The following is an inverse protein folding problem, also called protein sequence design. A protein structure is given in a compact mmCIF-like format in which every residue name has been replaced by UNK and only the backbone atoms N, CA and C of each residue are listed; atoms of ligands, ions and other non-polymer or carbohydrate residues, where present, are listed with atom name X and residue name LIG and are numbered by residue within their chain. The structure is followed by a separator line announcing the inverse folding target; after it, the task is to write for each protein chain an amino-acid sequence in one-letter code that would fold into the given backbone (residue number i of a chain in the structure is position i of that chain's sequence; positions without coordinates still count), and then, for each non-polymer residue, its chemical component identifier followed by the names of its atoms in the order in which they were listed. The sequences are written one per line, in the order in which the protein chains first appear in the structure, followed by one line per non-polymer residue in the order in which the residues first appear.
data_IF_676818058119
#
_entry.id   IF_676818058119
#
_cell.length_a   1.000
_cell.length_b   1.000
_cell.length_c   1.000
_cell.angle_alpha   90.00
_cell.angle_beta   90.00
_cell.angle_gamma   90.00
#
_symmetry.space_group_name_H-M   'P 1'
#
loop_
_entity.id
_entity.type
_entity.pdbx_description
1 polymer ?
#
# COMPACT_ATOMS: atom_id res chain seq x y z
N UNK A 1 -34.62 -8.63 42.99
CA UNK A 1 -34.26 -10.33 42.09
C UNK A 1 -34.72 -10.97 41.20
N UNK A 2 -34.14 -11.62 40.02
CA UNK A 2 -34.73 -12.42 38.91
C UNK A 2 -33.55 -12.61 38.12
N UNK A 3 -32.68 -12.75 37.95
CA UNK A 3 -31.86 -13.32 37.17
C UNK A 3 -32.85 -14.49 36.38
N UNK A 4 -32.97 -14.53 34.94
CA UNK A 4 -31.52 -15.42 34.03
C UNK A 4 -31.83 -15.36 32.79
N UNK A 5 -31.24 -15.67 31.47
CA UNK A 5 -30.44 -17.23 31.03
C UNK A 5 -29.88 -16.31 29.64
N UNK A 6 -28.61 -16.96 29.63
CA UNK A 6 -27.54 -17.13 28.33
C UNK A 6 -28.04 -17.81 27.60
N UNK A 7 -27.90 -17.11 26.35
CA UNK A 7 -27.90 -18.17 24.84
C UNK A 7 -26.83 -18.68 24.51
N UNK A 8 -27.01 -19.94 24.45
CA UNK A 8 -25.64 -20.95 24.44
C UNK A 8 -25.50 -21.01 23.00
N UNK A 9 -23.87 -21.01 22.55
CA UNK A 9 -23.03 -21.15 21.31
C UNK A 9 -22.81 -22.71 21.02
N UNK A 10 -23.52 -23.06 20.17
CA UNK A 10 -22.82 -24.32 19.52
C UNK A 10 -22.24 -23.78 18.29
N UNK A 11 -20.58 -24.22 18.22
CA UNK A 11 -19.69 -24.23 16.71
C UNK A 11 -19.25 -25.79 16.44
N UNK A 12 -20.08 -26.22 15.52
CA UNK A 12 -19.71 -27.40 15.14
C UNK A 12 -18.90 -27.26 14.16
N UNK A 13 -17.52 -27.68 13.87
CA UNK A 13 -16.48 -27.87 12.91
C UNK A 13 -15.61 -28.83 12.89
N UNK A 14 -15.67 -29.96 12.33
CA UNK A 14 -14.99 -30.42 12.44
C UNK A 14 -14.59 -30.69 10.90
N UNK A 15 -13.18 -30.43 10.95
CA UNK A 15 -12.45 -30.34 9.64
C UNK A 15 -10.76 -30.99 9.74
N UNK A 16 -10.70 -31.87 8.83
CA UNK A 16 -9.54 -32.86 9.31
C UNK A 16 -8.05 -32.33 9.02
N UNK A 17 -7.27 -33.01 9.54
CA UNK A 17 -5.58 -32.82 9.34
C UNK A 17 -5.20 -33.29 7.70
N UNK A 18 -4.35 -32.85 7.48
CA UNK A 18 -3.92 -33.11 5.81
C UNK A 18 -2.44 -32.26 6.24
N UNK A 19 -1.91 -33.45 6.79
CA UNK A 19 -0.11 -32.94 6.06
C UNK A 19 0.42 -33.62 4.47
N UNK A 20 0.84 -32.75 3.91
CA UNK A 20 1.49 -32.92 2.58
C UNK A 20 3.29 -32.07 2.67
N UNK A 21 4.28 -33.15 3.23
CA UNK A 21 5.75 -32.64 3.35
C UNK A 21 6.27 -33.82 1.80
N UNK A 22 6.45 -32.97 0.82
CA UNK A 22 7.32 -33.49 -0.01
C UNK A 22 8.46 -32.54 -0.60
N UNK A 23 9.56 -32.98 0.47
CA UNK A 23 10.55 -32.94 0.01
C UNK A 23 11.68 -33.90 -1.33
N UNK A 24 11.50 -33.03 -2.46
CA UNK A 24 12.31 -33.43 -3.86
C UNK A 24 13.83 -33.13 -3.42
N UNK A 25 14.85 -33.55 -3.27
CA UNK A 25 16.04 -33.89 -3.46
C UNK A 25 16.16 -34.71 -5.11
N UNK A 26 16.61 -34.28 -5.98
CA UNK A 26 16.57 -35.26 -7.01
C UNK A 26 18.09 -34.33 -7.73
N UNK A 27 19.38 -35.11 -7.65
CA UNK A 27 20.48 -34.92 -8.14
C UNK A 27 20.44 -35.52 -9.47
N UNK A 28 20.41 -35.14 -10.36
CA UNK A 28 21.35 -35.46 -12.24
C UNK A 28 22.14 -34.80 -12.93
N UNK A 29 23.35 -35.18 -12.47
CA UNK A 29 24.35 -34.28 -13.42
C UNK A 29 24.61 -34.33 -15.12
N UNK A 30 24.14 -33.53 -15.69
CA UNK A 30 24.47 -33.73 -16.84
C UNK A 30 25.29 -31.85 -17.72
N UNK A 31 26.29 -31.91 -17.54
CA UNK A 31 27.31 -31.36 -18.35
C UNK A 31 26.72 -30.14 -19.78
N UNK A 32 26.75 -28.88 -19.55
CA UNK A 32 27.34 -27.71 -20.19
C UNK A 32 26.57 -28.04 -21.85
N UNK A 33 26.31 -27.62 -22.51
CA UNK A 33 25.81 -26.28 -23.45
C UNK A 33 25.19 -25.43 -24.06
N UNK A 34 24.91 -24.32 -24.22
CA UNK A 34 24.30 -23.33 -24.48
C UNK A 34 22.88 -23.03 -26.41
N UNK A 35 22.11 -22.72 -25.91
CA UNK A 35 20.83 -21.77 -26.98
C UNK A 35 19.47 -22.53 -27.22
N UNK A 36 18.65 -22.30 -27.30
CA UNK A 36 17.62 -22.04 -27.87
C UNK A 36 16.35 -21.29 -27.39
N UNK A 37 15.50 -20.69 -27.90
CA UNK A 37 14.95 -18.79 -27.21
C UNK A 37 13.49 -19.86 -27.16
N UNK A 38 12.68 -19.18 -26.36
CA UNK A 38 11.14 -19.29 -26.19
C UNK A 38 10.99 -18.20 -26.02
N UNK A 39 10.41 -17.77 -27.71
CA UNK A 39 9.15 -16.38 -27.68
C UNK A 39 8.10 -16.11 -26.50
N UNK A 40 7.91 -15.78 -25.60
CA UNK A 40 7.35 -14.92 -24.79
C UNK A 40 6.38 -13.81 -25.63
N UNK A 41 5.40 -14.04 -26.00
CA UNK A 41 4.59 -12.94 -26.69
C UNK A 41 4.13 -11.89 -25.84
N UNK A 42 4.71 -10.56 -26.56
CA UNK A 42 4.31 -9.25 -25.92
C UNK A 42 2.85 -8.83 -24.81
N UNK A 43 2.48 -9.42 -24.27
CA UNK A 43 1.55 -8.48 -23.63
C UNK A 43 1.83 -6.85 -23.20
N UNK A 44 1.75 -5.85 -24.05
CA UNK A 44 1.75 -4.81 -23.75
C UNK A 44 1.34 -3.99 -22.23
N UNK A 45 1.65 -4.31 -21.94
CA UNK A 45 1.34 -3.79 -20.46
C UNK A 45 2.31 -2.63 -20.53
N UNK A 46 2.18 -1.49 -20.03
CA UNK A 46 2.79 -0.10 -21.00
C UNK A 46 3.51 -0.29 -19.50
N UNK A 47 4.80 -1.28 -19.68
CA UNK A 47 5.84 -1.07 -18.24
C UNK A 47 6.64 -0.32 -18.33
N UNK A 48 6.29 1.03 -17.91
CA UNK A 48 6.83 2.02 -17.67
C UNK A 48 7.42 2.18 -15.89
N UNK A 49 8.40 1.94 -15.37
CA UNK A 49 8.48 1.24 -14.11
C UNK A 49 8.14 2.67 -13.56
N UNK A 50 7.42 2.38 -12.49
CA UNK A 50 7.26 3.45 -11.34
C UNK A 50 8.31 3.90 -10.92
N UNK A 51 8.52 5.23 -11.66
CA UNK A 51 9.32 6.51 -11.19
C UNK A 51 9.09 8.04 -10.14
N UNK A 52 9.62 7.61 -8.94
CA UNK A 52 9.12 8.50 -7.95
C UNK A 52 9.21 10.10 -8.58
N UNK A 53 8.47 10.85 -8.50
CA UNK A 53 8.22 12.49 -9.17
C UNK A 53 9.05 13.50 -8.17
N UNK A 54 8.89 12.96 -7.04
CA UNK A 54 8.82 14.00 -5.58
C UNK A 54 10.25 13.18 -4.82
N UNK A 55 10.53 11.96 -5.07
CA UNK A 55 11.61 11.65 -4.23
C UNK A 55 10.91 10.20 -3.50
N UNK A 56 9.69 10.13 -3.56
CA UNK A 56 8.74 9.08 -2.50
C UNK A 56 8.82 8.24 -2.96
N UNK A 57 7.81 6.99 -2.14
CA UNK A 57 7.17 6.08 -2.64
C UNK A 57 6.23 6.10 -3.20
N UNK A 58 6.27 4.56 -4.24
CA UNK A 58 4.93 5.36 -5.56
C UNK A 58 4.53 3.91 -5.45
N UNK A 59 2.93 4.05 -5.66
CA UNK A 59 2.23 3.13 -6.05
C UNK A 59 1.57 3.37 -7.15
N UNK A 60 1.51 2.75 -8.13
CA UNK A 60 0.13 2.83 -9.27
C UNK A 60 -0.85 2.30 -9.46
N UNK A 61 -2.20 2.58 -9.42
CA UNK A 61 -3.16 2.26 -8.93
C UNK A 61 -4.33 2.62 -9.99
N UNK A 62 -4.94 1.85 -10.71
CA UNK A 62 -5.56 2.25 -12.40
C UNK A 62 -4.56 2.71 -13.34
N UNK A 63 -5.55 3.89 -13.66
CA UNK A 63 -5.14 5.05 -13.93
C UNK A 63 -4.32 5.61 -13.44
N UNK A 64 -3.85 6.04 -12.57
CA UNK A 64 -3.10 6.91 -10.78
C UNK A 64 -1.98 6.63 -10.87
N UNK A 65 -1.03 7.43 -10.59
CA UNK A 65 0.05 7.64 -10.22
C UNK A 65 -0.40 8.10 -8.84
N UNK A 66 0.33 7.59 -7.76
CA UNK A 66 -0.03 7.99 -6.35
C UNK A 66 1.70 8.02 -5.73
N UNK A 67 2.02 8.70 -5.28
CA UNK A 67 3.50 9.26 -4.52
C UNK A 67 3.37 9.99 -3.24
N UNK A 68 3.76 9.26 -2.31
CA UNK A 68 4.13 9.37 -0.84
C UNK A 68 5.54 9.52 0.03
N UNK A 69 5.61 11.00 0.01
CA UNK A 69 6.91 11.32 0.74
C UNK A 69 6.91 12.29 1.74
N UNK A 70 7.09 11.05 3.16
CA UNK A 70 7.22 11.77 4.36
C UNK A 70 8.69 12.55 4.63
N UNK A 71 8.27 13.76 4.98
CA UNK A 71 9.28 14.88 5.88
C UNK A 71 9.28 14.96 7.48
N UNK A 72 10.30 14.39 7.57
CA UNK A 72 10.43 14.88 9.36
C UNK A 72 10.28 16.31 9.70
N UNK A 73 9.97 17.04 10.80
CA UNK A 73 9.93 18.01 11.35
C UNK A 73 9.32 18.39 12.47
N UNK A 74 9.85 19.25 12.85
CA UNK A 74 10.08 19.61 14.63
C UNK A 74 8.82 19.41 15.26
N UNK A 75 7.68 19.62 14.64
CA UNK A 75 6.37 19.43 15.13
C UNK A 75 5.91 18.01 14.93
N UNK A 76 6.51 17.26 13.83
CA UNK A 76 6.07 15.70 13.63
C UNK A 76 6.30 15.74 12.08
N UNK A 77 5.45 14.74 11.19
CA UNK A 77 6.28 14.13 9.40
C UNK A 77 5.16 14.59 9.22
N UNK A 78 5.37 15.53 7.68
CA UNK A 78 4.52 15.91 6.90
C UNK A 78 3.96 15.00 5.82
N UNK A 79 2.92 14.91 5.53
CA UNK A 79 2.75 13.36 4.33
C UNK A 79 2.33 14.52 3.49
N UNK A 80 3.19 13.85 2.66
CA UNK A 80 3.12 14.65 1.38
C UNK A 80 2.61 13.86 0.25
N UNK A 81 1.44 14.02 -0.44
CA UNK A 81 1.08 12.82 -1.32
C UNK A 81 0.60 13.51 -2.81
N UNK A 82 1.30 12.65 -3.42
CA UNK A 82 1.02 13.37 -4.88
C UNK A 82 0.29 12.29 -5.75
N UNK A 83 -1.10 12.90 -5.93
CA UNK A 83 -2.03 11.88 -6.53
C UNK A 83 -2.21 12.63 -7.77
N UNK A 84 -1.48 11.78 -8.93
CA UNK A 84 -1.68 11.98 -10.74
C UNK A 84 -2.46 11.17 -11.51
N UNK A 85 -2.46 11.68 -12.59
CA UNK A 85 -2.48 10.77 -13.79
C UNK A 85 -1.58 10.19 -13.73
N UNK A 86 -1.79 8.60 -13.90
CA UNK A 86 -0.95 7.64 -14.31
C UNK A 86 0.18 7.81 -16.27
N UNK A 87 -0.67 8.42 -16.67
CA UNK A 87 0.30 8.50 -18.10
C UNK A 87 1.04 10.22 -18.54
N UNK A 88 0.60 11.20 -17.69
CA UNK A 88 1.29 12.02 -17.80
C UNK A 88 1.50 12.82 -16.52
N UNK A 89 1.40 12.35 -15.57
CA UNK A 89 1.61 12.70 -14.54
C UNK A 89 1.01 14.11 -14.01
N UNK A 90 -0.32 14.18 -14.39
CA UNK A 90 -0.97 15.60 -13.93
C UNK A 90 -1.23 15.66 -12.82
N UNK A 91 -1.50 16.76 -12.11
CA UNK A 91 -1.95 16.26 -10.99
C UNK A 91 -3.52 16.70 -10.33
N UNK A 92 -4.30 15.75 -9.60
CA UNK A 92 -5.27 15.60 -9.69
C UNK A 92 -5.97 16.38 -8.10
N UNK A 93 -6.64 17.74 -8.44
CA UNK A 93 -6.49 18.44 -7.46
C UNK A 93 -8.36 18.79 -6.57
N UNK A 94 -8.84 17.89 -7.13
CA UNK A 94 -10.34 18.15 -6.75
C UNK A 94 -10.93 16.76 -6.18
N UNK A 95 -10.05 15.33 -5.01
CA UNK A 95 -10.19 14.32 -4.26
C UNK A 95 -10.67 15.12 -3.27
N UNK A 96 -11.09 13.68 -2.51
CA UNK A 96 -11.09 13.26 -1.19
C UNK A 96 -10.04 13.09 -0.63
N UNK A 97 -8.79 13.05 -0.07
CA UNK A 97 -7.77 11.83 0.39
C UNK A 97 -8.48 12.00 2.03
N UNK A 98 -7.76 10.98 2.56
CA UNK A 98 -7.91 9.82 3.61
C UNK A 98 -6.44 9.37 3.75
N UNK A 99 -5.54 9.61 4.62
CA UNK A 99 -4.78 8.98 5.43
C UNK A 99 -4.94 7.96 6.20
N UNK A 100 -4.89 6.56 6.48
CA UNK A 100 -4.90 5.96 7.91
C UNK A 100 -3.52 5.18 7.92
N UNK A 101 -3.07 5.91 9.23
CA UNK A 101 -1.85 5.80 10.14
C UNK A 101 -1.26 4.79 10.64
N UNK A 102 -0.82 3.83 10.83
CA UNK A 102 -0.51 2.84 11.83
C UNK A 102 0.93 3.16 12.17
N UNK A 103 1.04 3.43 13.62
CA UNK A 103 1.90 3.39 14.12
C UNK A 103 2.87 2.43 14.82
N UNK A 104 4.52 1.97 14.83
CA UNK A 104 5.16 0.96 14.97
C UNK A 104 4.26 -0.03 16.68
N UNK A 105 3.60 0.93 17.35
CA UNK A 105 2.99 0.45 18.50
C UNK A 105 1.30 -0.28 18.33
N UNK A 106 1.12 -0.11 16.88
CA UNK A 106 0.02 -0.84 16.51
C UNK A 106 -1.33 0.28 16.15
N UNK A 107 -0.66 1.62 17.42
CA UNK A 107 -1.93 2.13 17.46
C UNK A 107 -2.95 3.05 15.66
N UNK A 108 -4.11 3.01 15.66
CA UNK A 108 -4.22 4.22 14.16
C UNK A 108 -4.61 5.56 14.61
N UNK A 109 -4.78 6.12 13.60
CA UNK A 109 -5.23 7.43 13.20
C UNK A 109 -5.02 7.84 11.69
N UNK A 110 -6.54 8.21 11.84
CA UNK A 110 -6.88 8.76 10.46
C UNK A 110 -6.54 10.06 10.19
N UNK A 111 -6.14 10.77 9.44
CA UNK A 111 -5.96 11.85 8.95
C UNK A 111 -6.70 12.40 7.42
N UNK A 112 -7.12 13.70 7.37
CA UNK A 112 -7.74 14.02 6.26
C UNK A 112 -6.47 15.28 5.36
N UNK A 113 -6.37 14.65 4.17
CA UNK A 113 -5.23 15.58 3.52
C UNK A 113 -5.98 16.65 2.95
N UNK A 114 -5.16 17.56 2.68
CA UNK A 114 -5.94 19.10 2.18
C UNK A 114 -4.78 19.13 1.35
N UNK A 115 -5.33 19.51 0.03
CA UNK A 115 -4.19 19.93 -1.18
C UNK A 115 -3.68 21.24 -0.92
N UNK A 116 -2.62 21.36 -1.30
CA UNK A 116 -1.77 22.40 -1.44
C UNK A 116 -1.95 22.92 -2.92
N UNK A 117 -2.44 24.59 -3.17
CA UNK A 117 -2.45 24.45 -4.27
C UNK A 117 -0.30 24.74 -4.87
N UNK A 118 0.06 25.11 -4.45
CA UNK A 118 1.50 25.95 -4.57
C UNK A 118 2.08 24.54 -4.71
N UNK A 119 2.50 23.41 -3.94
CA UNK A 119 2.92 21.99 -3.56
C UNK A 119 2.49 20.99 -4.94
N UNK A 120 1.30 21.34 -5.83
CA UNK A 120 0.46 20.43 -6.09
C UNK A 120 0.50 19.41 -5.63
N UNK A 121 0.09 19.00 -4.76
CA UNK A 121 0.21 17.96 -3.70
C UNK A 121 -1.09 17.77 -2.32
N UNK A 122 -1.26 16.66 -1.85
CA UNK A 122 -2.09 16.57 -0.89
C UNK A 122 -1.72 16.62 0.81
N UNK A 123 -1.71 17.42 1.77
CA UNK A 123 -0.53 17.41 2.90
C UNK A 123 -1.52 17.15 4.12
N UNK A 124 -0.68 16.54 5.21
CA UNK A 124 -1.55 16.22 6.30
C UNK A 124 0.09 16.49 7.36
N UNK A 125 0.04 17.13 8.67
CA UNK A 125 0.65 16.65 9.55
C UNK A 125 0.38 15.40 10.67
N UNK A 126 1.39 14.26 10.80
CA UNK A 126 1.29 12.97 11.12
C UNK A 126 1.65 13.96 13.01
N UNK A 127 1.85 13.79 13.64
CA UNK A 127 2.22 14.76 15.19
C UNK A 127 3.35 13.79 15.83
N UNK A 128 2.77 12.43 15.65
CA UNK A 128 3.75 11.39 16.50
C UNK A 128 4.77 11.51 15.63
N UNK A 129 5.90 10.90 16.62
CA UNK A 129 7.30 10.73 16.30
C UNK A 129 7.75 9.44 17.02
N UNK A 130 6.98 8.28 17.29
CA UNK A 130 7.59 7.43 17.74
C UNK A 130 8.60 6.49 16.63
N UNK A 131 9.75 6.20 16.81
CA UNK A 131 10.27 5.69 15.78
C UNK A 131 10.30 4.44 15.91
N UNK A 132 10.35 3.90 14.19
CA UNK A 132 10.45 2.44 13.70
C UNK A 132 9.11 2.66 12.69
N UNK A 133 8.94 1.79 12.11
CA UNK A 133 7.96 1.41 10.63
C UNK A 133 6.42 1.90 10.86
N UNK A 134 6.27 2.64 10.29
CA UNK A 134 4.63 3.46 10.08
C UNK A 134 4.02 2.63 8.82
N UNK A 135 2.95 2.08 8.43
CA UNK A 135 1.71 1.37 8.03
C UNK A 135 1.12 2.60 7.43
N UNK A 136 0.71 3.01 5.66
CA UNK A 136 -0.27 3.76 5.41
C UNK A 136 -0.66 3.25 4.54
N UNK A 137 -2.30 3.18 4.73
CA UNK A 137 -3.39 3.36 3.52
C UNK A 137 -4.05 4.55 3.39
N UNK A 138 -3.43 5.04 1.89
CA UNK A 138 -4.03 5.91 1.62
C UNK A 138 -5.85 5.93 0.50
N UNK A 139 -6.52 6.48 0.79
CA UNK A 139 -7.76 6.41 -0.13
C UNK A 139 -8.13 7.45 -0.53
N UNK A 140 -8.25 7.91 -2.02
CA UNK A 140 -8.27 9.43 -2.31
C UNK A 140 -9.99 8.95 -3.32
N UNK A 141 -10.64 9.74 -2.98
CA UNK A 141 -11.92 9.74 -3.47
C UNK A 141 -12.08 11.03 -4.82
N UNK A 142 -11.89 10.23 -6.12
CA UNK A 142 -11.78 11.12 -7.48
C UNK A 142 -13.24 10.92 -7.93
N UNK A 143 -14.05 12.19 -7.61
CA UNK A 143 -16.09 12.16 -8.23
C UNK A 143 -16.69 10.93 -8.06
N UNK A 144 -16.29 10.11 -6.94
CA UNK A 144 -17.23 8.92 -6.67
C UNK A 144 -16.10 7.31 -6.86
N UNK A 145 -15.23 7.78 -7.71
CA UNK A 145 -14.51 6.36 -7.79
C UNK A 145 -13.07 6.16 -6.65
N UNK A 146 -13.25 5.10 -5.81
CA UNK A 146 -12.03 4.88 -4.48
C UNK A 146 -10.86 4.71 -5.51
N UNK A 147 -9.65 5.30 -4.97
CA UNK A 147 -7.94 4.77 -5.52
C UNK A 147 -7.30 4.48 -3.86
N UNK A 148 -7.14 3.46 -4.35
CA UNK A 148 -6.30 3.04 -2.83
C UNK A 148 -5.07 3.15 -3.02
N UNK A 149 -4.18 3.57 -2.20
CA UNK A 149 -2.56 3.20 -2.10
C UNK A 149 -1.60 2.66 -0.47
N UNK A 150 -0.99 1.91 -0.62
CA UNK A 150 -0.41 1.34 0.03
C UNK A 150 0.89 1.60 0.46
N UNK A 151 1.36 2.24 1.38
CA UNK A 151 2.89 2.50 1.77
C UNK A 151 3.14 1.79 3.20
N UNK A 152 4.80 2.38 3.45
CA UNK A 152 5.47 2.10 4.99
C UNK A 152 6.74 3.54 4.66
N UNK A 153 6.83 3.89 5.75
CA UNK A 153 8.23 4.84 5.97
C UNK A 153 8.75 4.28 7.41
N UNK A 154 10.00 4.71 7.52
CA UNK A 154 10.66 4.79 9.09
C UNK A 154 10.75 6.28 9.38
N UNK A 155 10.76 5.80 10.39
CA UNK A 155 11.11 7.51 11.69
C UNK A 155 12.17 7.28 12.41
#
# INVERSE_FOLDING_TARGET
MKLVKTSLILFASLGLLGLAACNNEQTTDVKVSPSAQVETSPTTSNDQASVPQAGGQVVESGEYHLELVPEPEANGTHLDFYLQTGDNHQPIADAKVTAQVQSPDGKQQTLNLTYDVSGKHYAALLPEKAAGQYQVKITSDIKGEKVDGRFSFNL
#
